data_IF_262778788282
#
_entry.id   IF_262778788282
#
_cell.length_a   1.000
_cell.length_b   1.000
_cell.length_c   1.000
_cell.angle_alpha   90.00
_cell.angle_beta   90.00
_cell.angle_gamma   90.00
#
_symmetry.space_group_name_H-M   'P 1'
#
loop_
_entity.id
_entity.type
_entity.pdbx_description
1 polymer ?
#
# COMPACT_ATOMS: atom_id res chain seq x y z
N UNK A 1 0.28 -15.44 15.06
CA UNK A 1 0.98 -13.80 15.02
C UNK A 1 0.19 -13.25 14.15
N UNK A 2 -0.53 -11.97 14.74
CA UNK A 2 -2.16 -11.16 13.71
C UNK A 2 -1.37 -9.95 13.50
N UNK A 3 -0.16 -9.32 13.36
CA UNK A 3 0.33 -8.20 12.60
C UNK A 3 0.41 -8.47 11.18
N UNK A 4 0.04 -7.84 10.26
CA UNK A 4 0.14 -7.98 8.47
C UNK A 4 0.19 -6.60 8.32
N UNK A 5 0.45 -5.25 8.45
CA UNK A 5 0.75 -4.07 7.95
C UNK A 5 1.90 -3.44 8.63
N UNK A 6 2.89 -2.72 8.16
CA UNK A 6 3.53 -1.87 8.46
C UNK A 6 3.62 -0.30 8.02
N UNK A 7 3.16 0.34 9.97
CA UNK A 7 2.68 1.54 9.45
C UNK A 7 4.38 2.36 10.34
N UNK A 8 4.14 3.44 10.49
CA UNK A 8 5.57 4.52 11.24
C UNK A 8 7.10 3.96 10.78
N UNK A 9 7.57 3.10 9.89
CA UNK A 9 8.42 2.54 9.77
C UNK A 9 9.65 3.50 9.26
N UNK A 10 9.75 4.75 9.50
CA UNK A 10 10.60 6.03 9.05
C UNK A 10 11.27 6.11 10.48
N UNK A 11 12.69 6.45 10.30
CA UNK A 11 13.65 6.69 11.53
C UNK A 11 13.78 8.00 11.93
N UNK A 12 13.62 9.16 10.64
CA UNK A 12 13.68 10.14 10.22
C UNK A 12 12.39 11.17 10.57
N UNK A 13 11.68 10.94 10.66
CA UNK A 13 10.32 11.75 10.76
C UNK A 13 8.87 11.33 10.98
N UNK A 14 8.19 11.70 11.68
CA UNK A 14 6.69 11.46 12.51
C UNK A 14 5.60 11.57 10.39
N UNK A 15 5.65 10.11 9.92
CA UNK A 15 4.85 9.68 9.02
C UNK A 15 4.35 11.02 7.47
N UNK A 16 5.90 11.55 7.18
CA UNK A 16 5.80 12.24 5.66
C UNK A 16 5.99 11.61 4.60
N UNK A 17 5.22 11.13 3.59
CA UNK A 17 5.78 10.75 2.71
C UNK A 17 6.00 11.71 1.96
N UNK A 18 7.49 11.50 1.31
CA UNK A 18 8.37 12.41 0.66
C UNK A 18 8.73 11.25 -0.68
N UNK A 19 8.05 12.18 -1.97
CA UNK A 19 8.33 11.22 -3.39
C UNK A 19 9.49 11.60 -3.83
N UNK A 20 10.20 12.78 -3.86
CA UNK A 20 11.64 12.82 -3.99
C UNK A 20 12.75 11.92 -3.58
N UNK A 21 12.20 11.27 -2.00
CA UNK A 21 13.29 10.43 -1.13
C UNK A 21 12.71 9.21 -1.22
N UNK A 22 13.32 7.84 -1.77
CA UNK A 22 12.09 6.66 -1.67
C UNK A 22 13.47 6.33 0.31
N UNK A 23 12.83 5.90 0.61
CA UNK A 23 12.91 5.60 1.63
C UNK A 23 14.28 4.20 1.64
N UNK A 24 15.33 4.76 2.60
CA UNK A 24 16.47 4.42 1.95
C UNK A 24 16.65 2.51 2.60
N UNK A 25 15.45 2.28 3.79
CA UNK A 25 15.33 1.07 4.26
C UNK A 25 14.23 -0.05 3.70
N UNK A 26 13.44 0.53 2.61
CA UNK A 26 12.66 -0.28 1.84
C UNK A 26 12.96 -1.65 1.90
N UNK A 27 14.23 -1.48 0.76
CA UNK A 27 15.13 -3.01 0.53
C UNK A 27 15.01 -3.91 2.11
N UNK A 28 15.54 -3.42 3.03
CA UNK A 28 15.87 -3.90 4.28
C UNK A 28 14.60 -4.80 4.67
N UNK A 29 13.54 -4.15 4.79
CA UNK A 29 12.24 -4.39 5.44
C UNK A 29 11.77 -5.25 4.37
N UNK A 30 11.50 -5.34 2.96
CA UNK A 30 11.48 -6.52 2.10
C UNK A 30 11.91 -7.41 2.53
N UNK A 31 13.20 -7.50 2.29
CA UNK A 31 14.22 -8.74 2.73
C UNK A 31 14.05 -9.24 3.75
N UNK A 32 13.65 -8.70 4.93
CA UNK A 32 13.26 -8.96 6.50
C UNK A 32 11.91 -9.55 6.22
N UNK A 33 10.96 -9.38 5.42
CA UNK A 33 9.18 -9.72 5.57
C UNK A 33 9.09 -10.78 4.75
N UNK A 34 10.93 -11.21 4.46
CA UNK A 34 10.52 -12.32 2.81
C UNK A 34 11.22 -13.56 3.83
N UNK A 35 12.44 -13.37 4.51
CA UNK A 35 12.98 -14.01 5.77
C UNK A 35 11.78 -14.72 6.61
N UNK A 36 11.04 -14.07 6.78
CA UNK A 36 9.63 -14.32 7.68
C UNK A 36 8.57 -15.25 6.83
N UNK A 37 9.02 -15.22 5.72
CA UNK A 37 8.02 -16.38 4.94
C UNK A 37 6.66 -15.49 4.00
N UNK A 38 6.68 -14.04 3.86
CA UNK A 38 5.70 -13.00 3.76
C UNK A 38 6.30 -12.08 2.54
N UNK A 39 5.59 -11.72 1.81
CA UNK A 39 5.77 -10.41 1.13
C UNK A 39 5.28 -9.03 1.26
N UNK A 40 6.37 -8.05 0.96
CA UNK A 40 6.33 -6.62 1.37
C UNK A 40 5.27 -5.78 0.15
N UNK A 41 4.30 -5.37 0.43
CA UNK A 41 3.11 -5.53 -0.62
C UNK A 41 3.26 -3.69 -0.38
N UNK A 42 2.87 -2.46 -1.16
CA UNK A 42 2.27 -1.30 -1.13
C UNK A 42 0.78 -1.23 -0.89
N UNK A 43 0.33 -1.02 -0.11
CA UNK A 43 -1.46 -0.50 -0.01
C UNK A 43 -1.43 0.67 -0.51
N UNK A 44 -3.01 1.27 -0.98
CA UNK A 44 -3.61 2.33 -0.59
C UNK A 44 -3.37 3.06 0.50
N UNK A 45 -4.30 4.25 0.38
CA UNK A 45 -4.23 4.56 1.70
C UNK A 45 -5.80 4.40 2.51
N UNK A 46 -6.57 3.87 1.56
CA UNK A 46 -7.58 2.86 1.91
C UNK A 46 -7.10 1.00 1.79
N UNK A 47 -7.62 0.66 3.03
CA UNK A 47 -7.32 -0.97 3.21
C UNK A 47 -8.33 -1.20 1.96
N UNK A 48 -8.24 -2.29 1.52
CA UNK A 48 -8.76 -3.55 0.36
C UNK A 48 -10.23 -3.55 0.64
N UNK A 49 -10.29 -3.95 2.11
CA UNK A 49 -11.39 -3.97 2.35
C UNK A 49 -12.81 -3.13 2.28
N UNK A 50 -12.18 -2.02 2.62
CA UNK A 50 -13.57 -0.80 2.56
C UNK A 50 -13.33 -0.34 1.46
N UNK A 51 -12.45 -0.62 0.30
CA UNK A 51 -12.69 -0.56 -1.54
C UNK A 51 -13.79 -1.76 -1.95
N UNK A 52 -13.97 -2.81 -1.24
CA UNK A 52 -15.33 -3.99 -1.19
C UNK A 52 -16.78 -3.11 -1.21
N UNK A 53 -16.47 -2.01 -0.35
CA UNK A 53 -17.66 -1.69 -0.05
C UNK A 53 -17.79 -0.09 -0.17
N UNK A 54 -17.01 0.30 -1.71
CA UNK A 54 -16.38 1.93 -2.13
C UNK A 54 -17.53 2.45 -1.77
N UNK A 55 -18.86 2.23 -1.95
CA UNK A 55 -20.00 3.32 -1.91
C UNK A 55 -20.51 3.50 -0.86
N UNK A 56 -20.05 2.67 0.12
CA UNK A 56 -20.26 3.23 1.28
C UNK A 56 -18.94 3.90 2.36
N UNK A 57 -17.94 3.79 1.39
CA UNK A 57 -16.66 4.73 2.38
C UNK A 57 -15.46 5.42 1.22
N UNK A 58 -16.28 5.87 0.04
CA UNK A 58 -15.50 6.74 -0.87
C UNK A 58 -16.40 7.27 -1.57
N UNK A 59 -16.10 8.77 -1.75
CA UNK A 59 -17.28 9.67 -2.56
C UNK A 59 -16.87 9.11 -4.23
N UNK A 60 -18.19 8.90 -4.91
CA UNK A 60 -18.23 8.32 -6.02
C UNK A 60 -16.90 8.97 -7.29
N UNK A 61 -17.18 10.02 -7.19
CA UNK A 61 -16.02 10.72 -8.06
C UNK A 61 -14.58 9.73 -7.62
N UNK A 62 -14.29 9.34 -6.84
CA UNK A 62 -12.90 8.89 -5.77
C UNK A 62 -12.90 7.34 -6.69
N UNK A 63 -14.11 6.67 -7.53
CA UNK A 63 -14.56 5.25 -7.17
C UNK A 63 -13.70 4.87 -8.69
N UNK A 64 -13.49 5.61 -9.88
CA UNK A 64 -12.86 5.04 -10.95
C UNK A 64 -11.26 5.15 -10.98
N UNK A 65 -10.95 6.35 -9.95
CA UNK A 65 -9.22 6.55 -10.01
C UNK A 65 -8.55 5.84 -8.36
N UNK A 66 -9.17 5.49 -7.58
CA UNK A 66 -8.86 3.84 -6.61
C UNK A 66 -8.80 2.76 -7.36
N UNK A 67 -10.17 2.16 -8.41
CA UNK A 67 -9.75 0.84 -9.37
C UNK A 67 -8.54 0.66 -10.15
N UNK A 68 -8.60 2.21 -10.60
CA UNK A 68 -7.13 2.36 -11.61
C UNK A 68 -5.89 2.08 -11.00
N UNK A 69 -5.93 2.41 -9.58
CA UNK A 69 -5.11 2.20 -9.02
C UNK A 69 -4.16 1.19 -7.85
N UNK A 70 -5.24 0.03 -8.08
CA UNK A 70 -5.34 -1.05 -7.21
C UNK A 70 -4.99 -2.15 -8.28
N UNK A 71 -4.09 -3.28 -7.84
CA UNK A 71 -4.16 -4.88 -8.71
C UNK A 71 -5.50 -5.70 -8.01
N UNK A 72 -5.56 -6.75 -8.59
CA UNK A 72 -6.80 -7.61 -8.68
C UNK A 72 -7.07 -8.10 -6.96
N UNK A 73 -6.11 -8.05 -6.10
CA UNK A 73 -6.12 -8.50 -4.63
C UNK A 73 -6.65 -6.98 -3.77
N UNK A 74 -6.60 -5.83 -4.33
CA UNK A 74 -6.88 -4.77 -3.78
C UNK A 74 -5.87 -3.73 -3.11
N UNK A 75 -4.65 -4.06 -3.36
CA UNK A 75 -3.07 -3.50 -3.25
C UNK A 75 -2.88 -2.16 -4.28
N UNK A 76 -1.80 -1.45 -4.36
CA UNK A 76 -1.48 -0.78 -5.10
C UNK A 76 -0.92 -1.96 -6.56
N UNK A 77 -1.06 -1.03 -7.42
CA UNK A 77 -0.53 -1.54 -8.62
C UNK A 77 0.93 -1.13 -8.51
N UNK A 78 2.14 -1.72 -8.69
CA UNK A 78 3.50 -1.64 -8.89
C UNK A 78 3.59 -1.26 -10.24
N UNK A 79 3.11 -1.91 -11.11
CA UNK A 79 3.25 -1.33 -12.66
C UNK A 79 2.28 -0.17 -13.19
N UNK A 80 2.75 0.35 -14.84
CA UNK A 80 1.64 1.10 -15.68
C UNK A 80 0.87 -0.31 -16.40
N UNK A 81 0.94 -1.46 -16.56
CA UNK A 81 0.33 -2.02 -17.21
C UNK A 81 -1.09 -2.61 -17.22
N UNK A 82 -1.78 -2.46 -18.34
CA UNK A 82 -3.52 -2.36 -17.85
C UNK A 82 -3.90 -2.92 -19.07
N UNK A 83 -4.99 -4.02 -19.25
CA UNK A 83 -5.90 -4.18 -20.44
C UNK A 83 -6.30 -3.35 -20.98
#
# INVERSE_FOLDING_TARGET
AGINDWGGVSPVSADFVNPEAPWPQIGRLSRETAAAGKHLVARLPLYPAYMRDKERWLDSALHTRALQLQDSEGFARNDGWSP
#
